data_IF_452073319743
#
_entry.id   IF_452073319743
#
_cell.length_a   1.000
_cell.length_b   1.000
_cell.length_c   1.000
_cell.angle_alpha   90.00
_cell.angle_beta   90.00
_cell.angle_gamma   90.00
#
_symmetry.space_group_name_H-M   'P 1'
#
loop_
_entity.id
_entity.type
_entity.pdbx_description
1 polymer ?
#
# COMPACT_ATOMS: atom_id res chain seq x y z
N UNK A 1 15.81 -2.10 5.74
CA UNK A 1 14.29 -1.74 6.41
C UNK A 1 13.76 -1.58 4.92
N UNK A 2 12.22 -1.47 4.82
CA UNK A 2 11.15 -2.09 3.77
C UNK A 2 10.14 -0.80 4.03
N UNK A 3 9.79 -0.12 3.04
CA UNK A 3 9.33 1.65 3.36
C UNK A 3 8.44 2.01 2.22
N UNK A 4 7.93 0.95 1.08
CA UNK A 4 7.49 1.14 -0.18
C UNK A 4 6.11 0.51 0.66
N UNK A 5 4.91 1.36 -0.31
CA UNK A 5 3.82 0.64 0.12
C UNK A 5 3.25 -0.67 -1.07
N UNK A 6 4.02 -0.80 -1.78
CA UNK A 6 3.75 -2.17 -2.61
C UNK A 6 5.32 -2.99 -1.96
N UNK A 7 4.52 -4.33 -1.75
CA UNK A 7 6.13 -5.54 -1.63
C UNK A 7 6.20 -6.23 -3.03
N UNK A 8 7.72 -6.07 -3.07
CA UNK A 8 8.45 -6.52 -4.27
C UNK A 8 8.89 -7.68 -4.19
N UNK A 9 8.93 -8.97 -4.45
CA UNK A 9 9.50 -9.89 -4.61
C UNK A 9 11.31 -9.75 -5.13
N UNK A 10 11.91 -10.08 -4.59
CA UNK A 10 13.50 -9.49 -5.39
C UNK A 10 13.91 -11.26 -5.98
N UNK A 11 13.30 -12.44 -5.48
CA UNK A 11 13.84 -13.40 -5.99
C UNK A 11 12.89 -13.92 -7.55
N UNK A 12 11.63 -13.43 -7.75
CA UNK A 12 10.99 -12.90 -9.02
C UNK A 12 11.77 -12.56 -9.98
N UNK A 13 12.18 -12.68 -10.88
CA UNK A 13 12.71 -11.78 -12.27
C UNK A 13 11.88 -11.28 -12.73
N UNK A 14 9.96 -11.66 -12.49
CA UNK A 14 9.08 -10.21 -12.95
C UNK A 14 9.29 -9.21 -12.41
N UNK A 15 9.63 -9.31 -10.90
CA UNK A 15 9.40 -8.25 -9.66
C UNK A 15 7.98 -7.50 -9.00
N UNK A 16 7.20 -8.49 -9.56
CA UNK A 16 6.07 -8.50 -8.60
C UNK A 16 5.72 -7.40 -8.20
N UNK A 17 4.90 -6.21 -8.19
CA UNK A 17 4.44 -5.64 -6.85
C UNK A 17 3.09 -6.15 -6.31
N UNK A 18 3.28 -6.71 -5.21
CA UNK A 18 2.20 -6.82 -4.60
C UNK A 18 1.43 -5.50 -3.31
N UNK A 19 0.34 -5.68 -3.45
CA UNK A 19 -0.53 -3.83 -3.12
C UNK A 19 -0.37 -4.39 -1.43
N UNK A 20 0.26 -3.93 -0.17
CA UNK A 20 0.05 -4.07 1.18
C UNK A 20 -1.14 -3.73 1.69
N UNK A 21 -1.52 -3.58 2.51
CA UNK A 21 -2.83 -3.07 3.18
C UNK A 21 -2.81 -1.33 3.84
N UNK A 22 -1.70 -0.96 3.82
CA UNK A 22 -1.51 0.41 3.39
C UNK A 22 -1.69 0.97 2.36
N UNK A 23 -1.88 0.64 1.48
CA UNK A 23 -2.21 0.97 -0.19
C UNK A 23 -3.26 1.02 -0.22
N UNK A 24 -3.90 0.19 0.34
CA UNK A 24 -5.69 0.42 0.11
C UNK A 24 -6.21 1.51 1.18
N UNK A 25 -5.94 1.41 2.49
CA UNK A 25 -5.95 2.98 3.71
C UNK A 25 -5.76 3.99 2.68
N UNK A 26 -4.14 4.24 2.13
CA UNK A 26 -4.04 5.41 1.54
C UNK A 26 -5.25 6.01 0.47
N UNK A 27 -5.21 4.78 -0.45
CA UNK A 27 -6.10 5.40 -1.87
C UNK A 27 -7.51 6.00 -0.72
N UNK A 28 -8.31 5.29 0.07
CA UNK A 28 -9.33 5.57 0.84
C UNK A 28 -9.46 7.20 1.09
N UNK A 29 -8.03 7.63 1.71
CA UNK A 29 -7.64 8.46 2.12
C UNK A 29 -7.43 9.64 1.03
N UNK A 30 -6.84 9.44 -0.11
CA UNK A 30 -7.06 10.23 -1.33
C UNK A 30 -7.73 10.42 -1.70
N UNK A 31 -9.16 10.01 -1.95
CA UNK A 31 -10.37 9.83 -2.75
C UNK A 31 -10.88 10.97 -1.87
N UNK A 32 -11.12 10.89 -0.16
CA UNK A 32 -11.78 11.66 0.34
C UNK A 32 -11.01 12.60 1.08
N UNK A 33 -9.55 12.99 0.80
CA UNK A 33 -9.36 13.98 1.06
C UNK A 33 -9.35 14.55 2.33
N UNK A 34 -9.47 13.30 3.25
CA UNK A 34 -9.33 13.26 4.93
C UNK A 34 -8.22 11.92 5.20
N UNK A 35 -8.22 12.71 6.59
CA UNK A 35 -7.56 11.30 7.35
C UNK A 35 -8.77 10.12 7.71
N UNK A 36 -8.75 9.02 6.89
CA UNK A 36 -9.81 8.32 7.61
C UNK A 36 -9.24 7.36 8.67
N UNK A 37 -9.71 6.98 10.13
CA UNK A 37 -9.48 6.11 11.39
C UNK A 37 -9.78 5.34 10.91
N UNK A 38 -9.20 4.00 11.61
CA UNK A 38 -9.14 2.33 11.74
C UNK A 38 -10.64 2.00 11.78
N UNK A 39 -11.44 2.77 12.60
CA UNK A 39 -12.26 2.62 13.45
C UNK A 39 -13.78 2.95 12.61
N UNK A 40 -13.71 3.62 11.40
CA UNK A 40 -14.42 4.12 10.47
C UNK A 40 -15.18 3.18 9.74
#
# INVERSE_FOLDING_TARGET
>A
QRFGLYQVDFNDPERKRIPRSSVAWLKRVMAERRLISPDE
#
